data_IF_773527271048
#
_entry.id   IF_773527271048
#
_cell.length_a   1.000
_cell.length_b   1.000
_cell.length_c   1.000
_cell.angle_alpha   90.00
_cell.angle_beta   90.00
_cell.angle_gamma   90.00
#
_symmetry.space_group_name_H-M   'P 1'
#
loop_
_entity.id
_entity.type
_entity.pdbx_description
1 polymer ?
#
# COMPACT_ATOMS: atom_id res chain seq x y z
N UNK A 1 -20.17 -49.09 61.09
CA UNK A 1 -21.00 -48.69 60.60
C UNK A 1 -21.88 -47.33 61.44
N UNK A 2 -21.22 -46.04 60.57
CA UNK A 2 -22.18 -44.86 61.08
C UNK A 2 -22.15 -44.42 59.56
N UNK A 3 -23.32 -43.83 58.96
CA UNK A 3 -24.21 -43.38 58.28
C UNK A 3 -23.53 -41.68 58.24
N UNK A 4 -23.26 -41.00 57.06
CA UNK A 4 -22.69 -39.67 57.08
C UNK A 4 -24.39 -39.26 56.06
N UNK A 5 -25.29 -37.97 56.54
CA UNK A 5 -26.32 -38.19 55.91
C UNK A 5 -26.14 -36.26 55.07
N UNK A 6 -25.83 -36.51 53.88
CA UNK A 6 -25.59 -35.08 52.89
C UNK A 6 -26.99 -34.31 52.88
N UNK A 7 -27.46 -34.18 54.22
CA UNK A 7 -28.68 -33.13 53.88
C UNK A 7 -28.39 -31.59 54.76
N UNK A 8 -28.17 -30.56 55.24
CA UNK A 8 -27.72 -29.65 55.94
C UNK A 8 -26.59 -28.73 55.32
N UNK A 9 -27.29 -28.31 54.19
CA UNK A 9 -26.36 -26.73 53.33
C UNK A 9 -27.64 -26.42 52.72
N UNK A 10 -29.05 -26.50 52.76
CA UNK A 10 -29.99 -25.35 52.38
C UNK A 10 -30.84 -24.89 53.02
N UNK A 11 -30.34 -24.07 53.95
CA UNK A 11 -31.20 -23.26 54.80
C UNK A 11 -30.93 -21.95 54.21
N UNK A 12 -31.72 -21.00 53.29
CA UNK A 12 -31.98 -19.75 54.05
C UNK A 12 -31.34 -19.12 53.32
N UNK A 13 -30.51 -18.33 52.26
CA UNK A 13 -30.78 -17.26 51.94
C UNK A 13 -30.82 -16.11 51.62
N UNK A 14 -31.83 -15.20 52.39
CA UNK A 14 -32.76 -13.94 51.62
C UNK A 14 -31.91 -13.29 50.61
N UNK A 15 -32.51 -13.29 49.51
CA UNK A 15 -32.26 -12.41 47.78
C UNK A 15 -32.18 -11.13 48.32
N UNK A 16 -30.86 -10.49 49.26
CA UNK A 16 -30.69 -9.05 48.62
C UNK A 16 -30.31 -8.67 47.91
N UNK A 17 -31.00 -7.74 47.27
CA UNK A 17 -30.73 -6.98 45.96
C UNK A 17 -29.53 -6.40 46.23
N UNK A 18 -28.38 -6.95 45.61
CA UNK A 18 -27.07 -5.83 45.66
C UNK A 18 -27.30 -5.06 45.24
N UNK A 19 -27.74 -3.68 45.41
CA UNK A 19 -27.85 -2.61 44.08
C UNK A 19 -26.27 -2.15 42.88
N UNK A 20 -26.95 -2.64 42.13
CA UNK A 20 -26.04 -2.26 40.37
C UNK A 20 -25.29 -1.09 40.53
N UNK A 21 -24.12 -1.05 41.18
CA UNK A 21 -23.50 0.39 41.10
C UNK A 21 -22.90 0.29 39.53
N UNK A 22 -23.61 0.88 38.54
CA UNK A 22 -22.91 1.15 37.52
C UNK A 22 -21.86 2.00 37.59
N UNK A 23 -20.73 1.85 37.54
CA UNK A 23 -19.61 2.12 37.32
C UNK A 23 -19.15 2.47 36.02
N UNK A 24 -19.13 4.03 35.65
CA UNK A 24 -19.19 4.21 34.37
C UNK A 24 -17.51 4.80 34.22
N UNK A 25 -17.32 3.37 33.21
CA UNK A 25 -16.19 4.03 32.42
C UNK A 25 -15.83 4.26 31.93
N UNK A 26 -14.82 5.71 32.18
CA UNK A 26 -14.45 6.43 31.54
C UNK A 26 -13.44 6.40 30.72
N UNK A 27 -13.24 5.20 29.70
CA UNK A 27 -12.77 4.86 28.74
C UNK A 27 -12.49 5.78 27.69
N UNK A 28 -10.98 6.32 27.26
CA UNK A 28 -10.62 6.82 26.26
C UNK A 28 -9.82 6.21 25.16
N UNK A 29 -9.73 6.38 24.39
CA UNK A 29 -8.84 5.91 23.13
C UNK A 29 -7.20 6.62 23.37
N UNK A 30 -6.48 5.61 23.52
CA UNK A 30 -5.30 6.33 23.84
C UNK A 30 -4.22 6.95 22.63
N UNK A 31 -4.68 6.00 21.65
CA UNK A 31 -4.55 6.38 19.98
C UNK A 31 -4.94 8.05 19.54
N UNK A 32 -6.03 8.95 20.70
CA UNK A 32 -6.89 9.86 19.93
C UNK A 32 -6.19 10.81 20.70
N UNK A 33 -5.38 10.49 21.77
CA UNK A 33 -4.72 11.71 22.30
C UNK A 33 -3.46 12.32 22.08
N UNK A 34 -3.44 13.51 22.12
CA UNK A 34 -2.41 14.04 21.53
C UNK A 34 -1.38 14.87 22.75
N UNK A 35 -0.39 13.68 22.95
CA UNK A 35 0.85 14.40 24.00
C UNK A 35 1.85 14.98 23.76
N UNK A 36 2.52 15.89 24.67
CA UNK A 36 3.88 16.35 24.08
C UNK A 36 4.60 15.74 23.55
N UNK A 37 4.63 13.94 23.60
CA UNK A 37 6.06 13.30 22.75
C UNK A 37 5.33 13.01 21.69
N UNK A 38 3.79 12.68 21.60
CA UNK A 38 3.01 12.21 20.09
C UNK A 38 2.67 13.01 19.22
N UNK A 39 2.89 14.80 19.93
CA UNK A 39 2.70 15.59 18.89
C UNK A 39 3.20 16.10 17.64
N UNK A 40 4.59 15.50 17.49
CA UNK A 40 5.52 15.25 16.43
C UNK A 40 4.37 14.40 15.41
N UNK A 41 4.55 13.21 16.27
CA UNK A 41 4.22 12.11 15.07
C UNK A 41 2.53 12.20 14.18
N UNK A 42 1.67 12.76 15.12
CA UNK A 42 0.29 13.05 14.57
C UNK A 42 0.24 14.55 14.28
N UNK A 43 1.51 15.39 13.76
CA UNK A 43 1.28 16.89 13.44
C UNK A 43 0.50 16.88 11.81
N UNK A 44 0.98 15.96 10.78
CA UNK A 44 0.80 15.60 9.58
C UNK A 44 -0.75 14.61 9.56
N UNK A 45 -0.91 14.64 10.52
CA UNK A 45 -2.56 13.51 10.51
C UNK A 45 -3.88 14.49 10.39
N UNK A 46 -4.16 14.41 9.36
CA UNK A 46 -5.31 15.36 8.88
C UNK A 46 -6.58 14.32 8.56
N UNK A 47 -7.77 14.87 8.55
CA UNK A 47 -9.08 14.32 8.46
C UNK A 47 -9.45 14.41 6.88
N UNK A 48 -8.58 14.28 6.43
CA UNK A 48 -8.68 14.75 4.67
C UNK A 48 -8.50 12.74 4.00
N UNK A 49 -9.17 12.86 2.92
CA UNK A 49 -9.30 12.10 2.04
C UNK A 49 -7.84 11.92 1.49
N UNK A 50 -7.27 10.79 0.84
CA UNK A 50 -5.76 10.96 0.13
C UNK A 50 -5.98 11.71 -1.15
N UNK A 51 -7.45 12.01 -1.70
CA UNK A 51 -7.66 12.49 -2.90
C UNK A 51 -7.37 14.28 -2.28
N UNK A 52 -8.14 14.62 -1.50
CA UNK A 52 -8.15 16.04 -0.78
C UNK A 52 -7.33 16.11 -0.50
N UNK A 53 -6.27 15.49 0.28
CA UNK A 53 -4.64 15.62 0.80
C UNK A 53 -3.76 15.97 -0.77
N UNK A 54 -3.93 15.56 -1.80
CA UNK A 54 -3.05 15.75 -2.54
C UNK A 54 -3.69 16.26 -3.94
N UNK A 55 -3.88 17.64 -3.73
CA UNK A 55 -4.16 18.60 -4.70
C UNK A 55 -3.17 18.30 -5.91
N UNK A 56 -3.72 18.92 -6.95
CA UNK A 56 -2.54 19.09 -8.19
C UNK A 56 -1.69 19.63 -8.10
N UNK A 57 -1.26 20.98 -7.28
CA UNK A 57 -0.42 21.20 -6.94
C UNK A 57 0.88 20.74 -5.76
N UNK A 58 0.13 20.05 -5.10
CA UNK A 58 1.10 19.33 -4.26
C UNK A 58 1.10 17.98 -5.14
N UNK A 59 0.76 17.46 -5.59
CA UNK A 59 1.42 16.41 -7.19
C UNK A 59 1.92 16.87 -7.42
N UNK A 60 2.33 18.06 -8.09
CA UNK A 60 3.19 19.16 -8.63
C UNK A 60 4.61 18.88 -8.29
N UNK A 61 4.64 19.39 -6.35
CA UNK A 61 5.82 19.49 -6.21
C UNK A 61 6.69 18.31 -5.61
N UNK A 62 5.27 17.31 -5.11
CA UNK A 62 5.93 15.52 -4.90
C UNK A 62 6.65 15.43 -5.75
N UNK A 63 6.30 15.06 -7.32
CA UNK A 63 6.84 15.06 -8.49
C UNK A 63 8.17 15.76 -8.50
N UNK A 64 8.81 16.90 -8.37
CA UNK A 64 9.59 17.30 -8.48
C UNK A 64 11.08 16.81 -7.28
N UNK A 65 9.60 16.99 -6.34
CA UNK A 65 11.00 16.38 -5.06
C UNK A 65 11.39 14.65 -5.53
N UNK A 66 10.75 13.87 -5.94
CA UNK A 66 10.61 12.70 -6.12
C UNK A 66 11.28 12.56 -7.25
N UNK A 67 11.49 13.39 -8.69
CA UNK A 67 12.78 13.35 -9.02
C UNK A 67 14.19 13.69 -8.70
N UNK A 68 14.59 14.48 -8.15
CA UNK A 68 15.47 15.05 -7.13
C UNK A 68 16.50 13.75 -6.23
N UNK A 69 15.45 13.19 -5.78
CA UNK A 69 15.76 12.18 -4.36
C UNK A 69 15.92 10.68 -5.18
N UNK A 70 15.65 10.53 -6.65
CA UNK A 70 15.84 9.49 -7.18
C UNK A 70 17.39 9.83 -7.96
N UNK A 71 17.71 10.86 -8.07
CA UNK A 71 19.26 11.05 -9.06
C UNK A 71 19.90 11.13 -8.04
N UNK A 72 20.00 11.59 -6.39
CA UNK A 72 20.56 11.39 -5.53
C UNK A 72 20.54 10.44 -4.81
N UNK A 73 19.68 9.30 -4.91
CA UNK A 73 20.25 7.87 -3.87
C UNK A 73 19.91 6.90 -4.67
N UNK A 74 21.46 6.62 -5.06
CA UNK A 74 21.37 4.81 -5.45
C UNK A 74 21.13 4.00 -5.24
N UNK A 75 19.87 3.98 -3.98
CA UNK A 75 19.01 2.39 -3.65
C UNK A 75 17.76 2.91 -4.37
N UNK A 76 17.11 4.06 -4.13
CA UNK A 76 16.13 4.43 -4.83
C UNK A 76 16.13 4.19 -6.45
N UNK A 77 17.33 4.73 -7.23
CA UNK A 77 16.95 4.57 -8.41
C UNK A 77 17.45 2.83 -8.60
N UNK A 78 18.26 2.39 -8.16
CA UNK A 78 18.21 0.71 -8.33
C UNK A 78 16.79 -0.15 -8.10
N UNK A 79 16.07 0.34 -7.20
CA UNK A 79 14.69 -0.42 -6.83
C UNK A 79 14.14 -0.01 -8.38
N UNK A 80 13.42 1.32 -8.56
CA UNK A 80 13.05 1.53 -9.86
C UNK A 80 13.08 0.75 -10.83
N UNK A 81 14.78 0.76 -11.05
CA UNK A 81 15.57 0.04 -12.30
C UNK A 81 14.85 -1.87 -12.15
N UNK A 82 15.18 -2.20 -11.20
CA UNK A 82 13.96 -3.72 -11.06
C UNK A 82 12.88 -3.95 -11.38
N UNK A 83 11.98 -2.53 -10.66
CA UNK A 83 10.44 -2.48 -10.85
C UNK A 83 10.47 -2.43 -12.80
N UNK A 84 11.33 -1.29 -13.17
CA UNK A 84 11.12 -1.47 -14.77
C UNK A 84 11.48 -2.66 -15.52
N UNK A 85 12.20 -2.64 -15.19
CA UNK A 85 12.85 -4.50 -15.33
C UNK A 85 12.13 -5.93 -15.21
N UNK A 86 11.40 -5.89 -13.99
CA UNK A 86 10.62 -6.84 -13.95
C UNK A 86 9.14 -6.71 -14.76
N UNK A 87 8.70 -5.79 -15.04
CA UNK A 87 7.53 -5.23 -15.92
C UNK A 87 7.73 -5.64 -16.97
N UNK A 88 8.76 -4.69 -18.01
CA UNK A 88 8.74 -4.74 -19.12
C UNK A 88 9.47 -6.07 -19.59
N UNK A 89 10.14 -6.63 -18.63
CA UNK A 89 11.30 -7.85 -19.14
C UNK A 89 12.00 -7.92 -20.08
N UNK A 90 11.87 -8.58 -21.81
CA UNK A 90 12.22 -8.68 -22.91
C UNK A 90 11.38 -7.83 -23.53
N UNK A 91 10.41 -7.05 -23.16
CA UNK A 91 9.23 -6.23 -24.42
C UNK A 91 7.88 -7.05 -24.42
N UNK A 92 7.28 -6.38 -24.96
CA UNK A 92 5.33 -6.89 -24.94
C UNK A 92 5.45 -8.12 -26.61
N UNK A 93 4.62 -8.69 -26.54
CA UNK A 93 4.90 -9.97 -26.91
C UNK A 93 3.47 -9.86 -27.94
N UNK A 94 3.35 -9.51 -29.33
CA UNK A 94 1.77 -9.96 -30.04
C UNK A 94 1.49 -11.34 -30.09
N UNK A 95 0.80 -11.30 -29.61
CA UNK A 95 -0.26 -12.94 -30.03
C UNK A 95 -1.74 -12.51 -30.52
N UNK A 96 -1.63 -13.20 -32.38
CA UNK A 96 -2.37 -12.77 -33.04
C UNK A 96 -3.33 -13.85 -33.05
N UNK A 97 -4.37 -13.48 -33.18
CA UNK A 97 -5.75 -14.81 -32.82
C UNK A 97 -6.95 -14.24 -34.06
N UNK A 98 -6.29 -14.45 -35.20
CA UNK A 98 -6.82 -14.35 -36.55
C UNK A 98 -7.85 -16.10 -36.95
N UNK A 99 -8.79 -16.31 -36.97
CA UNK A 99 -9.31 -17.18 -37.35
C UNK A 99 -9.09 -18.42 -36.79
N UNK A 100 -10.43 -19.41 -37.00
CA UNK A 100 -10.35 -20.65 -36.38
C UNK A 100 -9.57 -21.64 -36.80
N UNK A 101 -7.96 -21.27 -36.48
CA UNK A 101 -6.68 -22.17 -36.69
C UNK A 101 -6.17 -22.11 -38.59
N UNK A 102 -7.24 -22.26 -39.15
CA UNK A 102 -6.65 -22.33 -40.45
C UNK A 102 -5.52 -21.24 -41.04
N UNK A 103 -5.52 -19.89 -40.71
CA UNK A 103 -4.83 -18.69 -40.67
C UNK A 103 -3.17 -18.68 -40.04
N UNK A 104 -2.94 -20.20 -39.42
CA UNK A 104 -1.90 -19.70 -38.27
C UNK A 104 -0.78 -19.36 -38.88
N UNK A 105 -0.42 -19.37 -40.47
CA UNK A 105 0.71 -18.76 -41.11
C UNK A 105 0.90 -17.78 -41.36
N UNK A 106 -0.71 -16.88 -41.69
CA UNK A 106 -0.19 -15.21 -41.57
C UNK A 106 -0.17 -14.97 -40.32
N UNK A 107 -0.96 -15.45 -38.91
CA UNK A 107 -0.68 -15.32 -37.61
C UNK A 107 0.61 -15.03 -37.25
N UNK A 108 1.81 -15.77 -37.41
CA UNK A 108 2.98 -16.13 -37.28
C UNK A 108 4.11 -15.24 -37.81
N UNK A 109 3.74 -14.68 -39.26
CA UNK A 109 3.91 -13.95 -39.70
C UNK A 109 4.13 -12.69 -39.29
N UNK A 110 2.69 -12.52 -39.14
CA UNK A 110 2.79 -10.82 -38.52
C UNK A 110 3.15 -11.04 -36.84
N UNK A 111 3.40 -11.79 -35.90
CA UNK A 111 4.57 -11.84 -35.14
C UNK A 111 5.49 -11.44 -35.06
N UNK A 112 5.85 -12.37 -36.12
CA UNK A 112 7.17 -12.50 -36.73
C UNK A 112 8.02 -11.11 -36.83
N UNK A 113 7.09 -10.61 -38.06
CA UNK A 113 7.43 -9.34 -38.35
C UNK A 113 7.26 -8.10 -37.53
N UNK A 114 6.76 -7.75 -36.20
CA UNK A 114 6.29 -7.37 -35.43
C UNK A 114 7.55 -7.45 -34.05
N UNK A 115 7.96 -8.55 -34.42
CA UNK A 115 8.82 -8.79 -33.06
C UNK A 115 10.32 -7.94 -34.02
N UNK A 116 10.21 -8.44 -35.09
CA UNK A 116 10.83 -7.54 -35.84
C UNK A 116 11.63 -6.07 -35.59
N UNK A 117 10.38 -5.48 -35.85
CA UNK A 117 9.78 -3.97 -35.53
C UNK A 117 10.47 -3.52 -34.56
N UNK A 118 9.66 -4.56 -33.54
CA UNK A 118 9.89 -4.31 -31.89
C UNK A 118 11.47 -3.88 -31.22
N UNK A 119 12.26 -4.95 -31.88
CA UNK A 119 13.72 -4.74 -31.67
C UNK A 119 14.48 -3.74 -32.46
N UNK A 120 13.75 -3.47 -33.82
CA UNK A 120 14.72 -2.44 -34.32
C UNK A 120 14.22 -1.16 -33.69
N UNK A 121 12.80 -0.88 -33.61
CA UNK A 121 11.97 0.29 -32.94
C UNK A 121 12.76 0.82 -31.03
N UNK A 122 13.53 -0.48 -30.58
CA UNK A 122 13.45 -0.84 -29.46
C UNK A 122 12.73 -0.52 -28.45
N UNK A 123 11.69 -1.03 -28.72
CA UNK A 123 10.68 -0.78 -27.84
C UNK A 123 10.22 -1.04 -26.73
N UNK A 124 11.23 -2.31 -25.91
CA UNK A 124 11.19 -2.53 -24.66
C UNK A 124 11.75 -1.50 -23.65
N UNK A 125 12.99 -0.94 -24.30
CA UNK A 125 14.18 0.28 -24.11
C UNK A 125 13.10 1.51 -23.77
N UNK A 126 12.46 1.88 -24.61
CA UNK A 126 11.44 3.03 -24.35
C UNK A 126 10.08 2.89 -23.35
N UNK A 127 9.80 1.76 -23.50
CA UNK A 127 8.95 0.87 -21.87
C UNK A 127 9.69 0.81 -20.89
N UNK A 128 10.49 0.65 -21.13
CA UNK A 128 11.25 0.72 -19.44
C UNK A 128 11.40 2.37 -19.12
N UNK A 129 11.90 3.08 -20.12
CA UNK A 129 12.05 4.55 -19.53
C UNK A 129 11.03 5.19 -19.06
N UNK A 130 9.40 5.01 -20.15
CA UNK A 130 8.36 5.28 -19.74
C UNK A 130 7.73 5.13 -18.21
N UNK A 131 8.12 3.30 -18.20
CA UNK A 131 8.05 2.46 -16.60
C UNK A 131 8.65 3.10 -15.67
N UNK A 132 9.44 4.07 -15.87
CA UNK A 132 10.73 4.34 -14.55
C UNK A 132 10.23 5.84 -14.50
N UNK A 133 9.61 6.74 -15.76
CA UNK A 133 8.79 7.91 -15.44
C UNK A 133 7.36 7.84 -14.63
N UNK A 134 6.87 6.61 -14.30
CA UNK A 134 5.42 6.13 -13.75
C UNK A 134 5.89 6.45 -12.23
N UNK A 135 6.65 5.87 -11.64
CA UNK A 135 6.87 5.54 -10.14
C UNK A 135 7.48 7.15 -9.53
N UNK A 136 8.10 8.02 -10.77
CA UNK A 136 8.30 9.73 -10.03
C UNK A 136 6.95 10.17 -9.99
N UNK A 137 5.62 9.64 -10.46
CA UNK A 137 4.36 10.29 -10.50
C UNK A 137 3.77 9.46 -9.37
N UNK A 138 3.90 8.36 -9.09
CA UNK A 138 3.28 7.57 -8.55
C UNK A 138 3.55 7.06 -7.11
N UNK A 139 4.92 6.73 -7.25
CA UNK A 139 5.97 6.59 -5.87
C UNK A 139 5.68 8.30 -4.84
N UNK A 140 5.12 9.13 -5.51
CA UNK A 140 5.20 10.35 -4.42
C UNK A 140 3.88 10.31 -3.44
N UNK A 141 3.16 9.41 -3.55
CA UNK A 141 2.02 9.08 -2.26
C UNK A 141 2.81 8.37 -1.06
N UNK A 142 3.99 7.73 -1.61
CA UNK A 142 4.33 6.67 -1.13
C UNK A 142 6.26 7.73 0.04
N UNK A 143 6.53 8.31 -1.04
CA UNK A 143 7.69 8.86 -0.26
C UNK A 143 6.90 10.25 0.73
N UNK A 144 6.02 10.90 0.33
CA UNK A 144 5.51 11.81 1.61
C UNK A 144 5.06 11.03 2.57
N UNK A 145 4.57 10.01 2.83
CA UNK A 145 4.17 9.22 3.98
C UNK A 145 5.89 8.86 4.72
N UNK A 146 6.88 8.40 4.21
CA UNK A 146 8.09 7.94 4.68
C UNK A 146 8.71 8.88 5.25
N UNK A 147 8.67 10.75 4.30
CA UNK A 147 9.31 11.14 4.81
C UNK A 147 8.87 11.97 6.07
N UNK A 148 7.71 11.43 6.48
CA UNK A 148 7.09 12.11 8.06
C UNK A 148 7.98 11.23 9.13
N UNK A 149 8.18 10.07 8.47
CA UNK A 149 8.75 9.04 9.83
C UNK A 149 10.05 9.22 9.90
N UNK A 150 10.58 9.75 9.24
CA UNK A 150 12.45 9.63 9.10
C UNK A 150 12.62 10.80 9.76
N UNK A 151 12.20 11.98 10.43
CA UNK A 151 12.13 12.91 10.91
C UNK A 151 12.16 12.36 12.70
N UNK A 152 13.07 11.59 13.01
CA UNK A 152 13.76 11.44 14.68
C UNK A 152 14.84 11.75 14.84
N UNK A 153 14.81 12.29 16.02
CA UNK A 153 16.30 13.37 16.17
C UNK A 153 17.32 12.72 16.05
#
# INVERSE_FOLDING_TARGET
MVWWNPKTWFEGGTSGRVPRVWRFIRAKFDSAQTTPDNRRHWANADLLSADAAATPEIRRILRSRARYEVANNCYARGIILTLANDVIGTGPRLQMLLGDGADAGVNQTIEREFARWARAARLAEKLRTMRMSRPSAQACAMWAYASSASARP
#
